data_IF_573093435595
#
_entry.id   IF_573093435595
#
_cell.length_a   1.000
_cell.length_b   1.000
_cell.length_c   1.000
_cell.angle_alpha   90.00
_cell.angle_beta   90.00
_cell.angle_gamma   90.00
#
_symmetry.space_group_name_H-M   'P 1'
#
loop_
_entity.id
_entity.type
_entity.pdbx_description
1 polymer ?
#
# COMPACT_ATOMS: atom_id res chain seq x y z
N UNK A 1 -25.77 -45.36 40.33
CA UNK A 1 -26.41 -44.42 40.56
C UNK A 1 -25.00 -43.99 39.69
N UNK A 2 -24.47 -44.22 38.75
CA UNK A 2 -24.56 -43.12 37.37
C UNK A 2 -24.10 -41.23 38.14
N UNK A 3 -23.61 -40.25 37.98
CA UNK A 3 -22.67 -40.45 36.37
C UNK A 3 -21.42 -39.27 36.48
N UNK A 4 -20.64 -40.14 35.98
CA UNK A 4 -19.81 -39.01 35.68
C UNK A 4 -19.95 -38.02 34.68
N UNK A 5 -19.25 -36.75 34.71
CA UNK A 5 -19.17 -35.94 33.84
C UNK A 5 -17.73 -35.36 33.17
N UNK A 6 -17.29 -35.93 31.82
CA UNK A 6 -16.22 -35.55 31.58
C UNK A 6 -16.83 -33.98 30.64
N UNK A 7 -15.48 -33.28 30.54
CA UNK A 7 -16.06 -32.02 29.49
C UNK A 7 -15.48 -31.98 28.35
N UNK A 8 -16.72 -32.76 27.43
CA UNK A 8 -16.58 -31.92 26.25
C UNK A 8 -16.29 -31.02 25.27
N UNK A 9 -14.94 -30.56 25.13
CA UNK A 9 -14.53 -29.34 24.38
C UNK A 9 -13.25 -29.47 23.88
N UNK A 10 -13.81 -30.43 22.28
CA UNK A 10 -13.03 -30.77 21.00
C UNK A 10 -14.19 -30.98 20.07
N UNK A 11 -14.42 -29.99 19.85
CA UNK A 11 -15.12 -29.48 18.29
C UNK A 11 -15.45 -28.27 17.57
N UNK A 12 -14.52 -27.05 17.76
CA UNK A 12 -14.91 -25.54 17.62
C UNK A 12 -13.57 -25.43 16.39
N UNK A 13 -12.80 -25.84 15.83
CA UNK A 13 -11.30 -26.05 15.21
C UNK A 13 -11.92 -25.83 13.82
N UNK A 14 -13.20 -27.43 13.61
CA UNK A 14 -13.02 -27.61 12.11
C UNK A 14 -13.91 -26.84 11.16
N UNK A 15 -14.75 -26.10 11.89
CA UNK A 15 -16.09 -25.68 11.39
C UNK A 15 -15.75 -24.13 10.46
N UNK A 16 -14.89 -23.75 10.87
CA UNK A 16 -14.08 -22.70 10.33
C UNK A 16 -13.17 -22.61 9.29
N UNK A 17 -12.66 -24.05 8.18
CA UNK A 17 -11.83 -23.89 7.36
C UNK A 17 -12.57 -24.07 5.69
N UNK A 18 -13.69 -24.21 5.67
CA UNK A 18 -14.70 -24.59 4.99
C UNK A 18 -15.57 -23.32 4.07
N UNK A 19 -15.17 -21.74 4.89
CA UNK A 19 -15.80 -20.88 4.45
C UNK A 19 -14.55 -20.14 3.72
N UNK A 20 -13.68 -20.49 3.35
CA UNK A 20 -13.09 -19.59 2.66
C UNK A 20 -12.60 -20.43 1.45
N UNK A 21 -13.01 -21.33 0.82
CA UNK A 21 -12.53 -22.01 -0.46
C UNK A 21 -14.15 -21.54 -0.99
N UNK A 22 -15.68 -21.60 -1.08
CA UNK A 22 -16.54 -20.86 -1.70
C UNK A 22 -16.65 -19.04 -2.29
N UNK A 23 -15.96 -18.07 -1.35
CA UNK A 23 -15.80 -16.91 -1.52
C UNK A 23 -14.75 -16.58 -2.70
N UNK A 24 -13.89 -17.31 -2.77
CA UNK A 24 -13.09 -16.98 -4.16
C UNK A 24 -13.31 -18.05 -5.09
N UNK A 25 -14.03 -18.53 -5.06
CA UNK A 25 -14.95 -19.19 -5.93
C UNK A 25 -15.92 -18.32 -6.60
N UNK A 26 -16.95 -17.29 -6.24
CA UNK A 26 -17.74 -16.73 -6.48
C UNK A 26 -17.22 -15.53 -7.10
N UNK A 27 -16.13 -15.24 -6.17
CA UNK A 27 -15.46 -13.91 -6.77
C UNK A 27 -15.14 -13.96 -8.46
N UNK A 28 -14.18 -15.33 -8.31
CA UNK A 28 -14.20 -15.36 -10.11
C UNK A 28 -14.99 -15.91 -11.04
N UNK A 29 -15.76 -16.42 -10.23
CA UNK A 29 -17.31 -16.44 -11.58
C UNK A 29 -17.80 -15.48 -11.62
N UNK A 30 -18.07 -14.26 -10.99
CA UNK A 30 -18.55 -13.10 -11.12
C UNK A 30 -17.61 -12.15 -12.16
N UNK A 31 -16.17 -11.91 -11.78
CA UNK A 31 -15.64 -11.60 -12.81
C UNK A 31 -15.61 -11.96 -14.36
N UNK A 32 -16.45 -13.34 -14.37
CA UNK A 32 -16.24 -13.69 -15.99
C UNK A 32 -17.36 -13.34 -16.26
N UNK A 33 -18.33 -13.00 -15.67
CA UNK A 33 -19.99 -11.99 -16.05
C UNK A 33 -19.47 -11.01 -16.94
N UNK A 34 -18.58 -10.25 -16.73
CA UNK A 34 -17.81 -9.13 -17.15
C UNK A 34 -19.09 -8.31 -16.98
N UNK A 35 -19.96 -8.13 -16.21
CA UNK A 35 -20.64 -6.73 -15.96
C UNK A 35 -20.43 -5.47 -15.69
N UNK A 36 -20.76 -4.47 -16.13
CA UNK A 36 -20.26 -3.29 -16.54
C UNK A 36 -21.17 -2.17 -15.71
N UNK A 37 -22.34 -1.69 -15.67
CA UNK A 37 -22.74 -1.26 -15.25
C UNK A 37 -23.96 -2.03 -13.86
N UNK A 38 -23.21 -0.89 -12.62
CA UNK A 38 -24.15 -1.10 -11.22
C UNK A 38 -25.21 -0.88 -11.43
N UNK A 39 -25.97 -0.34 -11.99
CA UNK A 39 -27.57 -0.16 -11.78
C UNK A 39 -28.29 -2.07 -12.50
N UNK A 40 -27.95 -2.48 -13.14
CA UNK A 40 -28.30 -3.56 -13.86
C UNK A 40 -27.20 -5.00 -13.01
N UNK A 41 -26.85 -4.64 -12.67
CA UNK A 41 -25.64 -5.36 -11.83
C UNK A 41 -26.26 -6.27 -10.87
N UNK A 42 -26.99 -6.13 -10.26
CA UNK A 42 -27.69 -7.32 -9.48
C UNK A 42 -28.37 -8.32 -9.92
N UNK A 43 -29.58 -7.53 -10.92
CA UNK A 43 -29.98 -8.58 -11.94
C UNK A 43 -29.40 -9.21 -12.82
N UNK A 44 -28.21 -9.01 -13.43
CA UNK A 44 -27.54 -9.68 -14.39
C UNK A 44 -26.81 -10.74 -13.42
N UNK A 45 -26.83 -10.26 -12.21
CA UNK A 45 -25.79 -11.28 -11.39
C UNK A 45 -26.42 -12.55 -10.96
N UNK A 46 -27.78 -12.33 -10.38
CA UNK A 46 -29.42 -13.44 -9.94
C UNK A 46 -29.08 -14.04 -11.14
N UNK A 47 -29.50 -13.51 -12.15
CA UNK A 47 -29.82 -14.39 -13.79
C UNK A 47 -29.17 -15.06 -14.00
N UNK A 48 -27.30 -14.77 -13.80
CA UNK A 48 -26.37 -15.60 -14.28
C UNK A 48 -26.28 -17.25 -14.68
N UNK A 49 -25.99 -17.75 -15.12
CA UNK A 49 -25.70 -19.23 -15.16
C UNK A 49 -24.40 -19.66 -14.04
N UNK A 50 -25.23 -20.47 -13.37
CA UNK A 50 -24.17 -21.14 -11.79
C UNK A 50 -23.63 -22.70 -12.67
N UNK A 51 -22.74 -22.79 -12.29
CA UNK A 51 -22.28 -24.60 -12.11
C UNK A 51 -22.44 -25.04 -10.47
N UNK A 52 -22.33 -26.12 -10.70
CA UNK A 52 -21.91 -26.85 -9.46
C UNK A 52 -21.01 -26.27 -8.03
N UNK A 53 -20.13 -25.58 -8.70
CA UNK A 53 -19.09 -24.62 -8.15
C UNK A 53 -19.19 -23.58 -7.59
N UNK A 54 -20.54 -23.05 -8.22
CA UNK A 54 -20.91 -21.47 -8.54
C UNK A 54 -22.33 -21.19 -8.12
N UNK A 55 -23.00 -22.50 -7.49
CA UNK A 55 -24.48 -22.12 -7.43
C UNK A 55 -25.10 -21.50 -6.57
N UNK A 56 -24.74 -21.32 -5.47
CA UNK A 56 -24.67 -20.32 -4.73
C UNK A 56 -23.97 -19.02 -4.22
N UNK A 57 -23.73 -18.19 -5.54
CA UNK A 57 -23.04 -17.36 -5.82
C UNK A 57 -24.07 -16.04 -6.31
N UNK A 58 -25.24 -16.91 -6.87
CA UNK A 58 -26.31 -15.89 -6.82
C UNK A 58 -26.69 -15.47 -5.35
N UNK A 59 -26.82 -16.04 -4.66
CA UNK A 59 -27.27 -15.00 -2.84
C UNK A 59 -26.36 -14.06 -2.98
N UNK A 60 -25.38 -14.15 -3.32
CA UNK A 60 -23.83 -13.61 -2.96
C UNK A 60 -24.06 -11.58 -3.72
N UNK A 61 -24.91 -11.94 -4.63
CA UNK A 61 -24.90 -11.16 -6.04
C UNK A 61 -24.84 -9.45 -4.97
N UNK A 62 -25.76 -9.14 -4.30
CA UNK A 62 -25.96 -8.03 -3.57
C UNK A 62 -24.32 -7.47 -3.20
N UNK A 63 -23.26 -8.46 -2.50
CA UNK A 63 -21.90 -8.10 -1.61
C UNK A 63 -20.96 -7.77 -2.97
N UNK A 64 -21.57 -8.85 -4.23
CA UNK A 64 -20.54 -8.81 -5.11
C UNK A 64 -20.97 -7.54 -6.35
N UNK A 65 -21.75 -7.05 -6.33
CA UNK A 65 -22.38 -5.90 -7.10
C UNK A 65 -22.38 -4.86 -6.07
N UNK A 66 -21.83 -4.97 -4.66
CA UNK A 66 -21.57 -3.68 -3.68
C UNK A 66 -20.41 -3.61 -4.60
N UNK A 67 -19.16 -4.67 -4.06
CA UNK A 67 -17.97 -4.26 -4.65
C UNK A 67 -17.28 -4.37 -5.41
N UNK A 68 -18.70 -4.33 -6.56
CA UNK A 68 -18.31 -3.66 -7.88
C UNK A 68 -19.07 -1.93 -7.93
N UNK A 69 -19.81 -1.21 -7.49
CA UNK A 69 -20.21 -0.24 -7.00
C UNK A 69 -19.44 0.76 -6.01
N UNK A 70 -18.34 -0.53 -5.41
CA UNK A 70 -17.29 -0.02 -4.57
C UNK A 70 -16.00 0.58 -5.57
N UNK A 71 -15.58 -0.70 -6.45
CA UNK A 71 -15.02 -0.34 -7.58
C UNK A 71 -15.23 0.64 -8.66
N UNK A 72 -16.23 0.90 -8.74
CA UNK A 72 -16.43 1.90 -9.62
C UNK A 72 -16.36 3.31 -8.95
N UNK A 73 -16.47 2.88 -7.22
CA UNK A 73 -15.87 4.62 -6.67
C UNK A 73 -14.31 4.44 -6.42
N UNK A 74 -13.06 3.19 -6.96
CA UNK A 74 -12.15 2.68 -7.04
C UNK A 74 -11.34 4.42 -7.87
N UNK A 75 -11.96 5.77 -8.83
CA UNK A 75 -11.24 6.49 -9.72
C UNK A 75 -11.94 7.16 -7.76
N UNK A 76 -10.88 7.84 -7.28
CA UNK A 76 -10.35 9.04 -6.06
C UNK A 76 -10.71 8.31 -4.61
N UNK A 77 -10.09 7.14 -4.43
CA UNK A 77 -9.79 6.81 -2.75
C UNK A 77 -8.02 7.29 -2.79
N UNK A 78 -8.18 8.31 -2.40
CA UNK A 78 -6.61 9.16 -2.33
C UNK A 78 -6.85 9.56 -0.93
N UNK A 79 -7.10 8.71 -0.14
CA UNK A 79 -6.70 9.12 1.27
C UNK A 79 -5.62 9.08 1.84
N UNK A 80 -5.14 10.13 2.52
CA UNK A 80 -3.79 10.49 3.07
C UNK A 80 -3.20 10.86 1.92
N UNK A 81 -3.48 11.67 0.56
CA UNK A 81 -2.60 12.48 -0.26
C UNK A 81 -3.35 13.93 -0.07
N UNK A 82 -1.90 14.74 -0.36
CA UNK A 82 -2.22 16.17 -0.60
C UNK A 82 -2.79 16.64 -1.66
N UNK A 83 -3.63 17.81 -1.69
CA UNK A 83 -4.36 18.43 -2.75
C UNK A 83 -3.37 18.64 -4.46
N UNK A 84 -1.77 18.94 -3.95
CA UNK A 84 -1.14 18.75 -4.64
C UNK A 84 -0.58 17.29 -5.27
N UNK A 85 -0.50 16.33 -4.25
CA UNK A 85 0.20 14.83 -4.35
C UNK A 85 -1.63 14.24 -5.79
N UNK A 86 -2.70 14.47 -5.26
CA UNK A 86 -3.84 14.23 -5.71
C UNK A 86 -3.74 15.10 -7.69
N UNK A 87 -3.29 16.43 -7.49
CA UNK A 87 -2.84 17.07 -9.06
C UNK A 87 -2.27 16.41 -9.81
N UNK A 88 -0.91 15.70 -8.99
CA UNK A 88 0.31 14.94 -10.23
C UNK A 88 -0.02 13.66 -10.04
N UNK A 89 -1.31 12.62 -9.44
CA UNK A 89 -1.34 11.45 -9.63
C UNK A 89 -2.45 11.45 -10.71
N UNK A 90 -3.23 12.32 -10.90
CA UNK A 90 -4.18 12.26 -11.74
C UNK A 90 -3.80 12.24 -13.26
N UNK A 91 -2.81 13.29 -13.18
CA UNK A 91 -1.78 13.07 -14.83
C UNK A 91 -0.62 12.12 -14.51
N UNK A 92 0.03 11.45 -13.73
CA UNK A 92 1.04 10.67 -13.54
C UNK A 92 0.61 9.35 -12.91
N UNK A 93 -0.57 8.82 -13.43
CA UNK A 93 -1.44 7.38 -12.88
C UNK A 93 -0.28 6.67 -12.07
N UNK A 94 0.56 6.13 -13.26
CA UNK A 94 1.33 5.14 -13.45
C UNK A 94 2.47 5.41 -12.25
N UNK A 95 2.82 6.83 -11.89
CA UNK A 95 4.21 6.98 -11.15
C UNK A 95 3.86 7.06 -10.09
N UNK A 96 2.80 7.25 -9.66
CA UNK A 96 2.06 7.21 -7.97
C UNK A 96 1.76 6.05 -8.05
N UNK A 97 0.97 4.95 -8.81
CA UNK A 97 0.82 3.45 -8.10
C UNK A 97 2.87 3.04 -7.57
N UNK A 98 3.59 3.37 -8.55
CA UNK A 98 4.93 3.39 -8.14
C UNK A 98 5.28 4.03 -6.88
N UNK A 99 5.28 5.15 -6.63
CA UNK A 99 5.75 5.74 -5.56
C UNK A 99 4.73 5.25 -4.44
N UNK A 100 3.57 4.50 -4.61
CA UNK A 100 3.02 4.29 -3.19
C UNK A 100 3.78 2.50 -3.10
N UNK A 101 4.36 2.52 -4.05
CA UNK A 101 4.80 1.08 -3.67
C UNK A 101 6.60 0.82 -3.10
N UNK A 102 6.74 1.74 -3.48
CA UNK A 102 8.09 2.29 -2.90
C UNK A 102 7.88 2.79 -1.88
N UNK A 103 6.99 3.27 -1.27
CA UNK A 103 6.70 3.84 0.00
C UNK A 103 6.78 2.54 0.86
N UNK A 104 6.49 1.08 0.65
CA UNK A 104 6.03 0.18 1.57
C UNK A 104 7.57 -0.55 1.49
N UNK A 105 8.33 -0.18 0.45
CA UNK A 105 9.86 -1.40 0.37
C UNK A 105 10.59 -0.55 1.16
N UNK A 106 10.37 1.18 0.98
CA UNK A 106 11.26 2.07 1.97
C UNK A 106 10.67 1.58 3.54
N UNK A 107 9.68 1.59 4.20
CA UNK A 107 9.51 0.92 5.36
C UNK A 107 10.05 -0.19 5.41
N UNK A 108 9.65 -1.19 5.08
CA UNK A 108 10.37 -2.91 5.26
C UNK A 108 11.48 -2.56 4.99
N UNK A 109 12.41 -1.55 4.21
CA UNK A 109 14.29 -1.70 4.58
C UNK A 109 14.41 -0.66 5.93
N UNK A 110 13.61 0.00 6.20
CA UNK A 110 14.06 0.64 7.43
C UNK A 110 13.76 -0.03 9.02
N UNK A 111 12.96 -1.24 8.50
CA UNK A 111 12.46 -1.94 9.57
C UNK A 111 13.64 -3.15 9.67
N UNK A 112 14.55 -3.28 8.73
CA UNK A 112 15.84 -4.22 8.77
C UNK A 112 16.49 -3.20 9.69
N UNK A 113 16.69 -1.73 10.08
CA UNK A 113 17.73 -1.26 10.80
C UNK A 113 16.78 -0.95 12.63
N UNK A 114 15.44 -1.02 12.17
CA UNK A 114 14.93 0.30 13.59
C UNK A 114 13.61 -1.16 13.79
N UNK A 115 13.50 -1.54 14.81
CA UNK A 115 12.66 -2.33 15.61
C UNK A 115 11.02 -1.89 15.32
N UNK A 116 11.16 -0.26 15.24
CA UNK A 116 9.78 0.42 15.24
C UNK A 116 9.85 1.66 13.98
N UNK A 117 8.48 1.58 13.26
CA UNK A 117 8.50 2.28 12.80
C UNK A 117 7.47 3.86 13.13
N UNK A 118 8.09 4.93 13.20
CA UNK A 118 7.57 5.93 14.30
C UNK A 118 7.59 7.19 13.50
N UNK A 119 7.03 8.27 13.44
CA UNK A 119 6.92 9.46 13.14
C UNK A 119 8.09 10.52 14.17
N UNK A 120 8.26 11.31 13.05
CA UNK A 120 9.61 12.39 14.12
C UNK A 120 10.75 11.72 14.24
N UNK A 121 11.37 10.58 14.46
CA UNK A 121 12.44 9.59 14.71
C UNK A 121 13.21 9.17 13.46
N UNK A 122 14.43 8.79 13.85
CA UNK A 122 15.42 8.10 12.90
C UNK A 122 14.94 7.19 12.01
N UNK A 123 13.68 6.22 12.23
CA UNK A 123 13.32 5.85 11.87
C UNK A 123 11.97 6.58 9.93
N UNK A 124 11.51 7.58 10.44
CA UNK A 124 11.42 8.74 9.77
C UNK A 124 12.12 9.11 8.85
N UNK A 125 13.63 9.15 9.41
CA UNK A 125 14.23 10.01 8.41
C UNK A 125 14.74 8.89 7.56
N UNK A 126 15.26 7.26 8.37
CA UNK A 126 15.32 6.34 6.84
C UNK A 126 14.07 6.15 5.76
N UNK A 127 12.83 6.49 5.81
CA UNK A 127 11.86 5.69 5.21
C UNK A 127 11.93 7.16 3.99
N UNK A 128 12.04 8.44 4.14
CA UNK A 128 12.49 9.46 3.68
C UNK A 128 13.42 9.02 2.63
N UNK A 129 14.79 8.98 3.52
CA UNK A 129 15.84 8.55 2.53
C UNK A 129 15.51 7.45 1.44
N UNK A 130 14.96 6.35 1.92
CA UNK A 130 14.87 5.21 1.13
C UNK A 130 13.53 5.60 0.04
N UNK A 131 12.82 6.27 0.59
CA UNK A 131 11.43 6.45 -0.63
C UNK A 131 12.09 7.00 -1.64
N UNK A 132 12.96 8.58 -1.13
CA UNK A 132 13.13 9.43 -1.96
C UNK A 132 14.20 8.80 -3.21
N UNK A 133 15.35 7.73 -2.88
CA UNK A 133 16.58 7.28 -3.51
C UNK A 133 15.78 6.04 -4.69
N UNK A 134 14.52 5.21 -3.78
CA UNK A 134 14.08 4.49 -5.04
C UNK A 134 12.91 5.28 -5.75
N UNK A 135 12.39 5.98 -5.73
CA UNK A 135 11.15 6.77 -6.81
C UNK A 135 12.27 7.48 -7.42
N UNK A 136 13.76 8.39 -7.22
CA UNK A 136 14.57 9.31 -8.25
C UNK A 136 15.12 7.76 -9.61
N UNK A 137 15.06 6.60 -8.58
CA UNK A 137 15.50 4.97 -9.45
C UNK A 137 14.54 4.83 -10.64
N UNK A 138 13.55 4.95 -9.49
CA UNK A 138 12.17 4.04 -10.48
C UNK A 138 11.43 4.67 -11.38
N UNK A 139 11.06 5.93 -11.23
CA UNK A 139 10.15 7.33 -11.94
C UNK A 139 11.02 8.44 -12.38
N UNK A 140 12.50 8.25 -12.21
CA UNK A 140 13.20 9.51 -12.54
C UNK A 140 13.12 10.79 -11.74
N UNK A 141 14.10 11.62 -11.14
CA UNK A 141 14.56 12.42 -10.22
C UNK A 141 13.80 13.86 -10.23
N UNK A 142 13.12 14.03 -11.60
CA UNK A 142 12.08 14.72 -11.91
C UNK A 142 10.78 14.55 -10.80
N UNK A 143 10.43 13.63 -10.92
CA UNK A 143 9.10 13.09 -11.09
C UNK A 143 8.80 12.54 -9.52
N UNK A 144 10.07 12.28 -8.92
CA UNK A 144 10.54 11.89 -7.64
C UNK A 144 10.14 12.92 -6.62
N UNK A 145 11.07 14.24 -6.84
CA UNK A 145 11.11 15.73 -6.66
C UNK A 145 9.70 16.19 -6.23
N UNK A 146 8.91 15.90 -7.50
CA UNK A 146 7.58 16.69 -7.55
C UNK A 146 6.70 15.97 -6.43
N UNK A 147 6.88 14.37 -6.76
CA UNK A 147 6.27 14.11 -5.66
C UNK A 147 6.59 13.99 -3.69
N UNK A 148 7.58 14.04 -3.48
CA UNK A 148 8.46 14.60 -2.10
C UNK A 148 7.86 15.75 -1.85
N UNK A 149 8.16 16.60 -2.78
CA UNK A 149 7.94 17.87 -2.12
C UNK A 149 6.23 18.45 -1.81
N UNK A 150 5.49 17.59 -2.80
CA UNK A 150 3.92 17.62 -2.75
C UNK A 150 3.54 17.02 -1.57
N UNK A 151 4.11 15.89 -1.41
CA UNK A 151 3.91 15.07 0.19
C UNK A 151 3.65 15.91 1.36
N UNK A 152 5.35 16.98 1.08
CA UNK A 152 5.40 17.60 2.59
C UNK A 152 4.73 19.14 2.65
N UNK A 153 3.65 19.07 1.37
CA UNK A 153 3.00 20.44 1.79
C UNK A 153 1.64 20.17 2.39
N UNK A 154 1.36 19.21 3.05
CA UNK A 154 -0.08 19.33 4.20
C UNK A 154 0.61 20.07 4.97
N UNK A 155 -0.68 20.87 4.80
CA UNK A 155 -1.10 22.50 5.50
C UNK A 155 -1.19 21.91 7.33
N UNK A 156 -1.17 20.53 7.52
CA UNK A 156 -1.44 20.58 9.33
C UNK A 156 -0.26 19.98 9.71
N UNK A 157 0.91 19.77 8.93
CA UNK A 157 2.20 19.19 9.22
C UNK A 157 3.11 20.48 9.90
N UNK A 158 3.65 20.60 11.13
CA UNK A 158 4.38 21.13 11.82
C UNK A 158 5.96 21.45 11.16
N UNK A 159 6.09 22.84 11.04
CA UNK A 159 6.94 23.22 10.29
C UNK A 159 8.37 22.18 10.43
N UNK A 160 8.80 22.11 11.53
CA UNK A 160 10.02 20.91 11.96
C UNK A 160 9.65 19.81 11.65
N UNK A 161 8.90 19.17 11.45
CA UNK A 161 8.34 18.19 9.87
C UNK A 161 8.97 18.12 9.07
N UNK A 162 8.11 19.12 8.41
CA UNK A 162 8.40 19.34 6.99
C UNK A 162 9.65 19.45 6.68
N UNK A 163 10.95 20.39 7.51
CA UNK A 163 11.96 20.31 7.39
C UNK A 163 13.15 19.33 7.50
N UNK A 164 12.42 18.65 8.09
CA UNK A 164 13.05 17.11 8.72
C UNK A 164 13.08 16.12 7.04
N UNK A 165 12.10 16.07 6.82
CA UNK A 165 11.39 15.44 6.18
C UNK A 165 12.24 16.05 4.50
N UNK A 166 11.91 17.34 4.22
CA UNK A 166 12.39 17.62 3.15
C UNK A 166 14.13 17.32 3.16
N UNK A 167 14.65 17.70 3.97
CA UNK A 167 16.26 17.80 4.29
C UNK A 167 16.67 16.40 4.11
N UNK A 168 15.95 15.15 4.29
CA UNK A 168 16.48 13.86 4.09
C UNK A 168 15.67 13.44 3.16
N UNK A 169 14.70 13.89 2.46
CA UNK A 169 14.64 13.67 0.92
C UNK A 169 15.62 14.14 -0.07
N UNK A 170 16.33 15.44 0.02
CA UNK A 170 17.12 16.10 -0.53
C UNK A 170 18.50 14.93 -0.46
N UNK A 171 18.54 14.74 0.92
CA UNK A 171 20.14 14.05 0.79
C UNK A 171 20.20 12.96 0.16
N UNK A 172 18.68 12.12 -0.28
CA UNK A 172 18.33 10.54 -1.01
C UNK A 172 18.91 11.53 -2.46
N UNK A 173 18.32 12.41 -2.98
CA UNK A 173 18.25 12.65 -4.43
C UNK A 173 19.91 13.42 -4.70
N UNK A 174 20.47 13.85 -3.54
CA UNK A 174 21.78 14.04 -4.41
C UNK A 174 22.87 13.31 -4.02
N UNK A 175 22.69 12.34 -3.42
CA UNK A 175 23.32 11.04 -3.60
C UNK A 175 22.74 10.29 -4.63
N UNK A 176 21.65 10.42 -5.29
CA UNK A 176 20.97 9.36 -6.55
C UNK A 176 22.14 10.50 -7.82
N UNK A 177 22.48 11.53 -7.35
CA UNK A 177 22.65 12.24 -8.47
C UNK A 177 24.08 12.00 -8.70
N UNK A 178 24.73 10.85 -8.18
CA UNK A 178 26.37 10.74 -7.89
C UNK A 178 26.27 9.73 -8.90
N UNK A 179 26.63 9.51 -10.26
CA UNK A 179 26.39 8.10 -11.21
C UNK A 179 26.98 7.03 -10.40
N UNK A 180 27.85 7.24 -9.72
CA UNK A 180 28.36 5.25 -8.39
C UNK A 180 27.14 5.04 -7.65
N UNK A 181 26.00 5.92 -7.20
CA UNK A 181 25.31 5.19 -6.67
C UNK A 181 23.73 5.13 -7.51
N UNK A 182 23.40 6.12 -8.61
CA UNK A 182 22.54 5.59 -9.25
C UNK A 182 22.17 4.05 -9.56
N UNK A 183 22.92 3.30 -9.46
CA UNK A 183 23.21 1.61 -10.21
C UNK A 183 23.18 0.61 -9.13
N UNK A 184 23.14 1.32 -7.74
CA UNK A 184 23.09 0.55 -6.65
C UNK A 184 22.25 -0.47 -6.68
N UNK A 185 22.16 -1.72 -5.79
CA UNK A 185 21.07 -2.63 -5.02
C UNK A 185 20.26 -2.10 -4.38
N UNK A 186 19.61 -2.10 -3.74
CA UNK A 186 18.73 -1.50 -2.78
C UNK A 186 19.42 -2.12 -1.12
N UNK A 187 20.22 -3.46 -1.10
CA UNK A 187 20.95 -3.24 0.21
C UNK A 187 22.56 -2.09 -0.01
N UNK A 188 22.94 -2.11 -1.47
CA UNK A 188 23.75 -0.83 -1.37
C UNK A 188 23.55 0.50 -0.59
N UNK A 189 21.68 0.42 -1.44
CA UNK A 189 21.53 2.08 -0.81
C UNK A 189 21.06 1.74 0.49
N UNK A 190 21.13 0.79 1.28
CA UNK A 190 20.63 0.89 2.67
C UNK A 190 21.90 1.08 3.55
N UNK A 191 23.13 0.59 2.97
CA UNK A 191 24.98 0.39 3.83
C UNK A 191 25.03 2.04 2.84
N UNK A 192 24.14 2.77 1.92
CA UNK A 192 24.43 3.67 1.74
C UNK A 192 24.23 5.11 3.17
N UNK A 193 22.91 4.78 3.37
CA UNK A 193 22.16 5.10 4.41
C UNK A 193 22.60 4.90 5.41
N UNK A 194 23.60 3.83 5.98
CA UNK A 194 24.06 3.63 7.16
C UNK A 194 25.51 3.93 7.15
N UNK A 195 25.95 4.49 6.04
CA UNK A 195 26.84 5.12 6.20
C UNK A 195 27.08 6.83 6.27
N UNK A 196 25.55 7.35 6.04
CA UNK A 196 25.34 8.96 6.12
C UNK A 196 25.01 9.26 7.76
N UNK A 197 24.46 7.82 8.03
CA UNK A 197 24.17 8.07 9.46
C UNK A 197 24.86 8.21 10.49
N UNK A 198 26.23 7.06 10.22
CA UNK A 198 27.42 7.68 10.93
C UNK A 198 27.88 8.57 10.78
N UNK A 199 27.91 9.33 9.84
CA UNK A 199 28.55 10.71 9.69
C UNK A 199 27.97 12.14 10.05
N UNK A 200 26.39 11.24 10.93
CA UNK A 200 25.16 12.38 11.16
C UNK A 200 24.87 13.70 10.01
N UNK A 201 24.51 13.02 9.42
CA UNK A 201 24.40 13.79 8.07
C UNK A 201 22.75 14.30 7.97
N UNK A 202 21.90 13.32 8.24
CA UNK A 202 20.41 13.36 8.77
C UNK A 202 19.87 14.08 9.71
N UNK A 203 18.45 14.84 9.56
CA UNK A 203 18.13 15.57 10.21
C UNK A 203 16.92 14.68 11.03
N UNK A 204 16.99 15.19 12.23
CA UNK A 204 16.07 14.33 13.06
C UNK A 204 15.74 15.24 14.34
N UNK A 205 14.50 14.95 14.99
CA UNK A 205 13.72 15.87 15.90
C UNK A 205 13.72 15.48 17.11
#
# INVERSE_FOLDING_TARGET
MIREAQPMFRSYAIIMMLLSFSAHACDDWFKKLKIKDAKTCESKCRTALTDMSTFMCTQDCEQLCKSLAESAKEENNFYGLTDDEISFCKKNRIDCLKAYRLSIQAEESCLSIYKRSDTNDESDACRHYMWAFFMAKEIGEKNASLILTSHENNPKEDDSEKEMDLANNKIALDDFRNKEHSKKSDLDILNLYKKNLKNKKFKVI
#
